data_IF_178346430070
#
_entry.id   IF_178346430070
#
_cell.length_a   1.000
_cell.length_b   1.000
_cell.length_c   1.000
_cell.angle_alpha   90.00
_cell.angle_beta   90.00
_cell.angle_gamma   90.00
#
_symmetry.space_group_name_H-M   'P 1'
#
loop_
_entity.id
_entity.type
_entity.pdbx_description
1 polymer ?
#
# COMPACT_ATOMS: atom_id res chain seq x y z
N UNK A 1 19.77 -6.41 -21.12
CA UNK A 1 19.85 -6.27 -19.48
C UNK A 1 19.02 -5.23 -18.81
N UNK A 2 18.81 -4.19 -19.59
CA UNK A 2 17.84 -2.98 -18.54
C UNK A 2 16.64 -3.67 -18.39
N UNK A 3 15.95 -4.60 -19.12
CA UNK A 3 14.66 -5.56 -19.00
C UNK A 3 14.17 -6.43 -17.86
N UNK A 4 15.66 -6.80 -18.17
CA UNK A 4 15.86 -8.07 -16.84
C UNK A 4 16.14 -7.64 -15.53
N UNK A 5 16.39 -6.57 -15.03
CA UNK A 5 17.06 -5.35 -14.17
C UNK A 5 15.16 -5.19 -13.55
N UNK A 6 14.74 -4.49 -14.50
CA UNK A 6 12.99 -4.24 -14.66
C UNK A 6 11.96 -5.47 -13.90
N UNK A 7 12.39 -6.87 -14.46
CA UNK A 7 11.50 -7.90 -14.23
C UNK A 7 11.95 -8.22 -12.33
N UNK A 8 13.46 -8.17 -12.12
CA UNK A 8 13.88 -8.77 -10.70
C UNK A 8 13.31 -7.36 -9.61
N UNK A 9 13.48 -6.08 -10.04
CA UNK A 9 12.51 -5.31 -9.39
C UNK A 9 10.93 -5.51 -8.81
N UNK A 10 10.36 -5.79 -10.29
CA UNK A 10 8.59 -6.28 -9.91
C UNK A 10 8.57 -7.61 -8.94
N UNK A 11 9.67 -8.43 -9.22
CA UNK A 11 9.62 -9.72 -8.47
C UNK A 11 9.71 -9.47 -7.09
N UNK A 12 10.41 -8.43 -6.83
CA UNK A 12 10.40 -8.16 -5.39
C UNK A 12 9.40 -7.67 -4.91
N UNK A 13 9.59 -6.53 -5.55
CA UNK A 13 8.31 -5.81 -5.12
C UNK A 13 7.02 -7.20 -4.90
N UNK A 14 6.84 -7.55 -5.52
CA UNK A 14 5.86 -8.43 -5.48
C UNK A 14 6.03 -9.59 -3.94
N UNK A 15 7.31 -10.26 -3.87
CA UNK A 15 7.57 -10.69 -2.62
C UNK A 15 7.14 -9.91 -1.62
N UNK A 16 7.39 -8.30 -1.68
CA UNK A 16 7.34 -7.86 -0.23
C UNK A 16 5.67 -8.01 -0.14
N UNK A 17 4.75 -7.21 -1.18
CA UNK A 17 3.48 -7.41 -1.05
C UNK A 17 2.74 -8.70 -0.20
N UNK A 18 3.79 -9.65 -0.53
CA UNK A 18 2.76 -11.27 -0.35
C UNK A 18 2.86 -11.87 1.01
N UNK A 19 4.65 -11.01 1.11
CA UNK A 19 5.09 -10.85 2.87
C UNK A 19 3.91 -10.11 3.96
N UNK A 20 3.62 -8.89 3.18
CA UNK A 20 2.97 -8.05 3.76
C UNK A 20 1.22 -8.68 4.28
N UNK A 21 0.88 -9.32 3.43
CA UNK A 21 -0.69 -10.10 3.43
C UNK A 21 -0.66 -10.86 3.96
N UNK A 22 0.28 -11.91 4.07
CA UNK A 22 0.60 -13.01 4.79
C UNK A 22 0.30 -12.23 6.46
N UNK A 23 1.35 -11.37 6.52
CA UNK A 23 1.30 -11.22 7.78
C UNK A 23 -0.19 -10.26 8.44
N UNK A 24 -0.94 -9.55 7.27
CA UNK A 24 -2.01 -8.91 7.74
C UNK A 24 -3.36 -10.08 8.30
N UNK A 25 -3.21 -11.25 7.21
CA UNK A 25 -3.96 -12.46 7.22
C UNK A 25 -3.66 -13.33 8.49
N UNK A 26 -2.31 -13.29 9.15
CA UNK A 26 -2.03 -14.41 10.35
C UNK A 26 -2.63 -13.00 11.70
N UNK A 27 -2.86 -12.15 11.40
CA UNK A 27 -3.43 -10.93 12.47
C UNK A 27 -5.00 -11.33 11.99
N UNK A 28 -5.63 -11.96 11.47
CA UNK A 28 -6.54 -11.65 11.28
C UNK A 28 -7.31 -10.41 10.81
N UNK A 29 -6.19 -9.68 9.64
CA UNK A 29 -6.84 -8.78 8.94
C UNK A 29 -6.63 -9.06 7.38
N UNK A 30 -7.25 -7.64 6.48
CA UNK A 30 -6.79 -7.79 4.95
C UNK A 30 -6.96 -6.17 4.83
N UNK A 31 -6.44 -5.62 3.37
CA UNK A 31 -6.35 -4.55 3.01
C UNK A 31 -7.39 -4.72 2.25
N UNK A 32 -8.33 -4.56 2.11
CA UNK A 32 -9.58 -4.18 1.16
C UNK A 32 -9.44 -2.72 0.39
N UNK A 33 -9.37 -1.74 0.78
CA UNK A 33 -9.15 -0.42 0.36
C UNK A 33 -8.09 -0.40 -0.83
N UNK A 34 -9.24 -0.36 -2.34
CA UNK A 34 -8.12 -0.38 -3.46
C UNK A 34 -7.20 0.49 -3.94
N UNK A 35 -7.39 2.54 -2.78
CA UNK A 35 -6.43 3.25 -3.12
C UNK A 35 -4.91 2.59 -1.91
N UNK A 36 -5.30 2.08 -0.86
CA UNK A 36 -4.41 1.96 -0.10
C UNK A 36 -3.64 0.79 -0.43
N UNK A 37 -4.44 -0.44 -1.14
CA UNK A 37 -3.31 -1.42 -1.50
C UNK A 37 -2.16 -1.03 -2.81
N UNK A 38 -3.35 -0.27 -3.95
CA UNK A 38 -2.46 0.52 -4.96
C UNK A 38 -0.78 1.14 -4.52
N UNK A 39 -1.71 2.19 -3.36
CA UNK A 39 -0.43 3.02 -2.36
C UNK A 39 1.25 2.04 -2.11
N UNK A 40 1.07 0.58 -1.25
CA UNK A 40 1.31 -0.31 -0.50
C UNK A 40 2.06 -0.97 -2.36
N UNK A 41 1.40 -1.57 -3.00
CA UNK A 41 2.55 -1.60 -4.39
C UNK A 41 3.29 -0.76 -4.94
N UNK A 42 2.83 0.57 -4.57
CA UNK A 42 3.90 2.03 -5.31
C UNK A 42 5.23 2.24 -4.82
N UNK A 43 5.02 1.56 -3.45
CA UNK A 43 5.73 1.66 -1.70
C UNK A 43 7.08 0.75 -2.51
N UNK A 44 6.45 -0.95 -2.40
CA UNK A 44 7.28 -1.70 -2.29
C UNK A 44 7.96 -2.03 -4.35
N UNK A 45 7.29 -1.46 -4.67
CA UNK A 45 8.10 -1.00 -6.24
C UNK A 45 9.23 -0.16 -6.16
N UNK A 46 9.12 0.79 -5.51
CA UNK A 46 9.83 2.20 -4.86
C UNK A 46 10.00 3.51 -5.70
N UNK A 47 8.54 3.19 -6.15
CA UNK A 47 8.12 4.25 -7.19
C UNK A 47 7.90 5.52 -6.49
N UNK A 48 7.40 5.56 -5.00
CA UNK A 48 6.90 6.96 -4.13
C UNK A 48 7.76 5.83 -3.01
N UNK A 49 7.97 7.11 -1.85
CA UNK A 49 8.73 6.80 -0.45
C UNK A 49 7.30 6.63 0.57
N UNK A 50 7.53 5.47 1.67
CA UNK A 50 6.78 5.20 2.24
C UNK A 50 6.17 6.26 3.32
N UNK A 51 6.51 7.65 3.57
CA UNK A 51 6.25 8.75 3.97
C UNK A 51 4.95 9.36 3.06
N UNK A 52 5.28 9.80 2.17
CA UNK A 52 4.31 9.82 1.17
C UNK A 52 3.11 9.22 0.98
N UNK A 53 3.02 7.90 0.96
CA UNK A 53 2.02 6.98 0.81
C UNK A 53 1.45 7.01 2.14
N UNK A 54 2.29 7.07 3.24
CA UNK A 54 1.59 7.25 4.40
C UNK A 54 0.75 8.43 4.70
N UNK A 55 1.08 9.66 4.35
CA UNK A 55 0.49 10.96 4.01
C UNK A 55 -1.08 10.79 2.95
N UNK A 56 -1.11 10.80 1.97
CA UNK A 56 -2.39 10.13 1.34
C UNK A 56 -2.71 8.99 1.84
N UNK A 57 -2.77 7.98 2.30
CA UNK A 57 -3.36 7.03 3.13
C UNK A 57 -4.24 8.05 4.30
N UNK A 58 -3.78 8.97 4.86
CA UNK A 58 -4.61 9.57 5.70
C UNK A 58 -5.41 10.56 5.29
N UNK A 59 -5.02 11.26 4.19
CA UNK A 59 -5.96 12.16 3.90
C UNK A 59 -7.15 11.48 3.11
N UNK A 60 -7.09 9.85 2.57
CA UNK A 60 -8.37 9.59 2.23
C UNK A 60 -9.16 8.88 3.46
N UNK A 61 -8.19 8.33 4.15
CA UNK A 61 -9.19 7.86 5.65
C UNK A 61 -10.19 8.89 6.21
N UNK A 62 -9.48 10.21 6.16
CA UNK A 62 -10.34 11.15 6.87
C UNK A 62 -11.21 11.94 6.07
N UNK A 63 -11.19 11.89 4.41
CA UNK A 63 -12.39 12.11 3.24
C UNK A 63 -13.25 11.36 3.55
N UNK A 64 -13.04 9.92 3.79
CA UNK A 64 -14.26 8.98 4.14
C UNK A 64 -14.70 9.09 5.52
N UNK A 65 -14.40 9.63 6.49
CA UNK A 65 -14.90 9.92 7.84
C UNK A 65 -16.46 10.89 7.49
N UNK A 66 -17.27 10.45 8.09
CA UNK A 66 -18.54 11.78 8.37
C UNK A 66 -18.38 12.54 9.03
N UNK A 67 -18.67 13.96 8.74
CA UNK A 67 -18.45 14.85 8.98
C UNK A 67 -19.84 14.86 10.68
N UNK A 68 -19.38 14.35 11.78
CA UNK A 68 -20.05 14.38 12.45
C UNK A 68 -20.94 15.80 13.17
N UNK A 69 -21.93 16.07 12.81
CA UNK A 69 -22.64 17.43 13.15
C UNK A 69 -22.08 17.19 15.17
N UNK A 70 -21.13 18.16 15.50
CA UNK A 70 -21.01 19.05 17.24
C UNK A 70 -22.25 19.44 16.93
N UNK A 71 -23.73 19.03 17.75
CA UNK A 71 -24.41 19.72 18.35
C UNK A 71 -24.43 19.97 20.09
#
# INVERSE_FOLDING_TARGET
MVAEIDQGRANEAERRIQFADAAQALAGHELSDQLLRELSHQVAAGAIRADDAISADMAHLDAQQPSSPVT
#
